data_IF_007130147526
#
_entry.id   IF_007130147526
#
_cell.length_a   1.000
_cell.length_b   1.000
_cell.length_c   1.000
_cell.angle_alpha   90.00
_cell.angle_beta   90.00
_cell.angle_gamma   90.00
#
_symmetry.space_group_name_H-M   'P 1'
#
loop_
_entity.id
_entity.type
_entity.pdbx_description
1 polymer ?
#
# COMPACT_ATOMS: atom_id res chain seq x y z
N UNK A 1 -22.65 -4.81 -8.86
CA UNK A 1 -22.51 -3.32 -9.13
C UNK A 1 -22.09 -3.75 -10.61
N UNK A 2 -22.78 -3.09 -11.54
CA UNK A 2 -22.56 -2.78 -13.01
C UNK A 2 -21.10 -1.76 -12.83
N UNK A 3 -19.76 -2.29 -13.15
CA UNK A 3 -18.86 -1.18 -13.29
C UNK A 3 -18.66 -0.12 -14.63
N UNK A 4 -18.83 1.02 -14.33
CA UNK A 4 -18.92 1.76 -15.48
C UNK A 4 -17.76 1.81 -16.35
N UNK A 5 -17.30 1.13 -17.53
CA UNK A 5 -16.42 1.50 -18.57
C UNK A 5 -16.81 2.83 -18.67
N UNK A 6 -15.83 3.80 -18.49
CA UNK A 6 -15.15 5.30 -18.82
C UNK A 6 -15.80 5.47 -19.97
N UNK A 7 -16.74 6.27 -20.57
CA UNK A 7 -17.42 6.04 -21.85
C UNK A 7 -16.34 7.13 -22.86
N UNK A 8 -15.39 8.19 -21.30
CA UNK A 8 -14.18 8.90 -22.28
C UNK A 8 -12.80 8.09 -23.10
N UNK A 9 -13.03 7.25 -22.41
CA UNK A 9 -11.80 6.48 -22.93
C UNK A 9 -11.61 5.77 -23.98
N UNK A 10 -13.12 4.91 -24.74
CA UNK A 10 -13.87 4.52 -25.64
C UNK A 10 -13.42 5.42 -26.46
N UNK A 11 -14.37 6.78 -26.10
CA UNK A 11 -14.52 7.75 -27.48
C UNK A 11 -12.87 8.30 -27.56
N UNK A 12 -11.96 8.24 -27.37
CA UNK A 12 -10.86 8.89 -26.90
C UNK A 12 -10.06 8.06 -28.01
N UNK A 13 -10.22 6.44 -27.89
CA UNK A 13 -9.61 5.23 -28.64
C UNK A 13 -10.17 5.30 -30.05
N UNK A 14 -11.37 6.04 -30.46
CA UNK A 14 -12.48 5.53 -31.31
C UNK A 14 -11.84 7.03 -32.56
N UNK A 15 -11.26 8.25 -31.52
CA UNK A 15 -10.73 9.07 -32.48
C UNK A 15 -9.26 9.51 -32.38
N UNK A 16 -8.59 8.07 -31.75
CA UNK A 16 -7.26 8.57 -32.18
C UNK A 16 -6.68 8.50 -33.65
N UNK A 17 -5.87 9.35 -34.17
CA UNK A 17 -5.10 9.25 -35.21
C UNK A 17 -4.17 7.98 -35.57
N UNK A 18 -4.39 7.28 -36.64
CA UNK A 18 -3.28 6.27 -37.06
C UNK A 18 -2.04 6.53 -36.97
N UNK A 19 -1.68 8.30 -36.94
CA UNK A 19 -0.08 8.45 -36.57
C UNK A 19 0.63 7.87 -38.13
N UNK A 20 0.34 7.27 -39.25
CA UNK A 20 1.58 6.61 -40.21
C UNK A 20 2.59 7.77 -40.87
N UNK A 21 2.48 8.74 -40.18
CA UNK A 21 3.54 9.36 -40.57
C UNK A 21 4.54 9.52 -39.63
N UNK A 22 4.43 9.23 -38.94
CA UNK A 22 5.53 9.03 -37.60
C UNK A 22 6.36 7.82 -38.31
N UNK A 23 7.83 7.72 -38.24
CA UNK A 23 8.52 6.71 -38.84
C UNK A 23 8.62 5.89 -36.86
N UNK A 24 8.11 6.22 -36.06
CA UNK A 24 8.09 5.43 -35.16
C UNK A 24 6.77 4.38 -35.03
N UNK A 25 5.68 5.00 -35.57
CA UNK A 25 4.25 4.09 -35.75
C UNK A 25 4.67 3.52 -36.99
N UNK A 26 5.09 3.89 -38.33
CA UNK A 26 5.30 3.25 -39.44
C UNK A 26 6.42 2.25 -40.18
N UNK A 27 7.65 2.67 -38.86
CA UNK A 27 8.41 1.70 -39.41
C UNK A 27 8.72 0.40 -38.39
N UNK A 28 8.55 1.00 -37.56
CA UNK A 28 8.36 0.16 -35.53
C UNK A 28 7.59 -0.94 -35.72
N UNK A 29 8.14 -2.53 -35.70
CA UNK A 29 6.84 -3.28 -35.15
C UNK A 29 6.18 -3.30 -33.77
N UNK A 30 5.03 -3.38 -33.63
CA UNK A 30 4.38 -3.39 -32.71
C UNK A 30 5.41 -4.07 -31.48
N UNK A 31 5.86 -4.96 -31.27
CA UNK A 31 6.52 -5.76 -30.20
C UNK A 31 7.80 -4.70 -30.10
N UNK A 32 8.20 -3.83 -30.95
CA UNK A 32 9.29 -2.96 -30.61
C UNK A 32 8.72 -1.43 -29.84
N UNK A 33 7.95 -1.60 -30.46
CA UNK A 33 7.47 -0.26 -30.24
C UNK A 33 6.87 -0.37 -27.69
N UNK A 34 6.72 -1.92 -28.02
CA UNK A 34 6.21 -2.32 -26.73
C UNK A 34 7.05 -2.69 -26.07
N UNK A 35 8.41 -3.60 -26.72
CA UNK A 35 9.73 -3.16 -25.48
C UNK A 35 10.33 -1.84 -25.19
N UNK A 36 10.06 -0.82 -25.91
CA UNK A 36 10.27 0.56 -26.06
C UNK A 36 9.66 1.58 -24.45
N UNK A 37 8.25 1.03 -24.77
CA UNK A 37 7.11 1.23 -23.59
C UNK A 37 7.89 0.71 -22.38
N UNK A 38 8.14 -0.53 -22.31
CA UNK A 38 8.55 -1.35 -20.99
C UNK A 38 10.05 -0.90 -20.52
N UNK A 39 10.48 -0.25 -21.23
CA UNK A 39 12.52 0.14 -20.96
C UNK A 39 11.89 1.82 -20.46
N UNK A 40 11.28 2.37 -20.95
CA UNK A 40 10.60 3.68 -20.48
C UNK A 40 10.61 3.67 -18.95
N UNK A 41 9.17 2.51 -18.97
CA UNK A 41 8.80 2.27 -17.46
C UNK A 41 9.61 1.97 -16.53
N UNK A 42 10.81 1.16 -17.04
CA UNK A 42 11.87 0.93 -15.82
C UNK A 42 12.76 1.83 -15.61
N UNK A 43 13.24 2.96 -16.78
CA UNK A 43 14.35 3.32 -16.48
C UNK A 43 13.39 5.10 -15.69
N UNK A 44 12.11 5.30 -16.10
CA UNK A 44 11.78 6.36 -15.19
C UNK A 44 11.19 5.83 -13.80
N UNK A 45 11.38 4.40 -13.41
CA UNK A 45 11.02 3.83 -11.71
C UNK A 45 9.67 3.17 -12.01
N UNK A 46 9.77 1.80 -12.14
CA UNK A 46 8.78 0.96 -12.67
C UNK A 46 7.65 0.87 -11.34
N UNK A 47 8.39 1.31 -9.88
CA UNK A 47 7.63 0.92 -8.74
C UNK A 47 7.09 2.38 -8.27
N UNK A 48 5.78 3.10 -8.13
CA UNK A 48 4.98 3.91 -8.15
C UNK A 48 4.04 4.10 -6.86
N UNK A 49 4.26 4.89 -5.87
CA UNK A 49 3.02 5.40 -5.10
C UNK A 49 1.75 5.74 -5.83
N UNK A 50 0.58 5.30 -5.42
CA UNK A 50 -0.44 5.82 -5.97
C UNK A 50 -0.85 6.31 -4.84
N UNK A 51 -1.35 7.92 -4.85
CA UNK A 51 -2.20 8.50 -3.92
C UNK A 51 -3.24 9.68 -4.69
N UNK A 52 -4.19 10.22 -3.28
CA UNK A 52 -4.98 11.15 -4.09
C UNK A 52 -5.38 11.97 -3.28
N UNK A 53 -5.29 13.06 -4.27
CA UNK A 53 -5.88 14.33 -3.38
C UNK A 53 -7.08 14.80 -3.73
N UNK A 54 -7.05 16.11 -5.11
CA UNK A 54 -7.66 15.81 -5.74
C UNK A 54 -8.27 14.90 -6.54
N UNK A 55 -7.01 14.48 -7.34
CA UNK A 55 -6.77 13.79 -8.58
C UNK A 55 -6.26 12.24 -8.63
N UNK A 56 -6.23 11.50 -8.79
CA UNK A 56 -5.22 10.50 -8.63
C UNK A 56 -3.95 11.10 -9.19
N UNK A 57 -2.85 10.85 -8.42
CA UNK A 57 -1.39 11.29 -8.38
C UNK A 57 -0.66 9.92 -8.25
N UNK A 58 0.79 10.56 -8.62
CA UNK A 58 1.93 9.21 -8.58
C UNK A 58 3.07 10.33 -8.49
N UNK A 59 3.88 9.64 -7.42
CA UNK A 59 5.01 9.55 -7.01
C UNK A 59 6.47 8.77 -7.37
N UNK A 60 7.31 8.35 -7.75
CA UNK A 60 8.28 6.97 -8.15
C UNK A 60 9.08 6.85 -6.71
N UNK A 61 8.72 5.40 -6.14
CA UNK A 61 9.38 4.94 -5.11
C UNK A 61 10.74 5.10 -5.59
N UNK A 62 11.15 5.64 -3.97
CA UNK A 62 13.05 5.46 -3.92
C UNK A 62 13.11 4.31 -2.94
N UNK A 63 12.58 4.06 -2.13
CA UNK A 63 12.85 3.20 -1.08
C UNK A 63 13.28 2.05 -1.73
N UNK A 64 14.59 1.65 -1.36
CA UNK A 64 15.34 0.30 -1.62
C UNK A 64 14.50 -1.49 -0.59
N UNK A 65 13.69 -1.75 -1.58
CA UNK A 65 12.87 -2.79 -0.75
C UNK A 65 13.83 -3.96 -0.56
N UNK A 66 15.21 -3.99 -1.38
CA UNK A 66 15.62 -5.26 -0.88
C UNK A 66 16.79 -4.98 0.55
N UNK A 67 16.78 -4.10 1.05
CA UNK A 67 17.38 -3.69 1.89
C UNK A 67 16.19 -3.78 3.20
N UNK A 68 16.45 -4.70 4.03
CA UNK A 68 15.61 -4.66 5.29
C UNK A 68 15.11 -3.64 5.77
N UNK A 69 14.14 -3.42 6.85
CA UNK A 69 13.63 -2.69 7.34
C UNK A 69 14.87 -2.56 8.30
N UNK A 70 15.42 -1.13 8.37
CA UNK A 70 16.68 -1.04 9.75
C UNK A 70 16.27 0.04 10.52
N UNK A 71 14.51 0.75 10.20
CA UNK A 71 14.59 1.98 11.23
C UNK A 71 14.38 1.25 12.64
N UNK A 72 13.98 0.09 12.79
CA UNK A 72 14.25 -0.04 14.80
C UNK A 72 14.96 -0.45 15.25
N UNK A 73 16.22 -1.05 14.37
CA UNK A 73 17.66 -1.25 14.86
C UNK A 73 18.16 0.05 14.95
N UNK A 74 18.33 1.10 13.85
CA UNK A 74 19.08 2.49 13.95
C UNK A 74 18.78 3.42 15.06
N UNK A 75 17.13 3.32 15.64
CA UNK A 75 16.18 3.73 16.38
C UNK A 75 16.84 2.80 18.09
N UNK A 76 16.95 1.89 17.83
CA UNK A 76 18.04 1.25 19.19
C UNK A 76 19.42 1.30 19.43
N UNK A 77 20.05 1.69 18.41
CA UNK A 77 21.60 1.94 18.26
C UNK A 77 21.40 3.85 18.66
N UNK A 78 20.75 4.80 18.73
CA UNK A 78 20.40 6.13 18.51
C UNK A 78 20.76 6.17 20.34
N UNK A 79 21.89 7.15 20.05
CA UNK A 79 21.72 7.78 21.66
C UNK A 79 20.21 8.34 22.45
N UNK A 80 20.30 8.10 23.71
CA UNK A 80 19.22 8.50 24.13
C UNK A 80 18.87 9.97 24.15
N UNK A 81 18.16 10.29 23.53
CA UNK A 81 17.90 11.96 23.82
C UNK A 81 18.17 12.75 22.62
N UNK A 82 18.99 11.85 21.65
CA UNK A 82 19.60 12.70 20.48
C UNK A 82 18.54 12.90 19.45
N UNK A 83 19.14 14.18 18.98
CA UNK A 83 18.48 14.04 17.64
C UNK A 83 18.43 13.02 16.35
N UNK A 84 19.40 11.90 16.63
CA UNK A 84 19.14 11.43 15.44
C UNK A 84 18.15 10.00 16.22
N UNK A 85 18.08 9.72 17.49
CA UNK A 85 16.83 8.93 18.06
C UNK A 85 15.66 9.55 17.43
N UNK A 86 15.50 11.31 17.93
CA UNK A 86 14.19 12.08 17.27
C UNK A 86 13.93 11.12 15.91
N UNK A 87 14.88 11.67 14.75
CA UNK A 87 14.91 11.25 13.39
C UNK A 87 13.92 9.91 13.13
N UNK A 88 14.87 8.61 13.69
CA UNK A 88 14.21 7.57 13.48
C UNK A 88 12.85 7.23 13.90
N UNK A 89 12.95 7.67 15.22
CA UNK A 89 11.56 7.73 16.12
C UNK A 89 10.13 8.75 14.88
N UNK A 90 10.18 9.91 14.14
CA UNK A 90 9.85 9.97 13.52
C UNK A 90 9.23 9.22 12.03
N UNK A 91 10.72 8.59 11.48
CA UNK A 91 10.33 7.60 10.26
C UNK A 91 9.82 6.45 10.92
N UNK A 92 9.88 6.11 12.34
CA UNK A 92 9.02 4.79 12.68
C UNK A 92 7.47 5.14 12.76
N UNK A 93 7.41 6.36 12.92
CA UNK A 93 5.59 6.95 12.90
C UNK A 93 5.26 7.21 11.67
N UNK A 94 6.08 7.15 10.62
CA UNK A 94 5.48 7.03 9.29
C UNK A 94 4.56 6.60 8.91
N UNK A 95 3.37 7.22 7.97
CA UNK A 95 2.07 6.29 7.84
C UNK A 95 2.76 5.53 6.55
N UNK A 96 3.96 5.79 5.63
CA UNK A 96 4.15 5.00 4.64
C UNK A 96 4.90 4.14 5.16
N UNK A 97 4.92 3.74 6.34
CA UNK A 97 5.88 2.64 6.91
C UNK A 97 6.98 2.50 6.47
N UNK A 98 7.81 1.07 5.95
CA UNK A 98 9.29 1.40 5.09
C UNK A 98 9.57 2.22 4.15
N UNK A 99 8.36 2.67 3.58
CA UNK A 99 8.44 3.57 2.73
C UNK A 99 8.58 5.31 3.29
N UNK A 100 9.10 5.38 4.51
CA UNK A 100 9.35 6.52 4.93
C UNK A 100 10.15 7.62 4.21
N UNK A 101 11.31 7.18 3.46
CA UNK A 101 11.59 7.79 2.12
C UNK A 101 11.27 9.06 1.32
N UNK A 102 10.18 7.92 0.97
CA UNK A 102 9.23 7.96 0.19
C UNK A 102 8.38 9.44 0.72
N UNK A 103 7.58 9.01 1.57
CA UNK A 103 6.83 10.23 2.03
C UNK A 103 8.01 11.83 2.12
N UNK A 104 9.29 11.36 3.16
CA UNK A 104 10.01 12.63 3.20
C UNK A 104 10.48 12.80 1.86
N UNK A 105 10.38 12.63 0.66
CA UNK A 105 10.55 13.04 -0.80
C UNK A 105 9.65 13.76 -1.11
N UNK A 106 8.58 13.42 -0.94
CA UNK A 106 7.10 13.89 -1.45
C UNK A 106 7.05 14.81 -1.07
N UNK A 107 6.67 14.85 1.01
CA UNK A 107 6.88 16.32 1.55
C UNK A 107 7.95 17.24 0.85
N UNK A 108 9.62 16.92 0.87
CA UNK A 108 9.96 18.32 0.39
C UNK A 108 10.05 18.78 -1.16
N UNK A 109 9.03 17.62 -1.94
CA UNK A 109 8.55 18.02 -2.94
C UNK A 109 7.40 19.38 -3.37
N UNK A 110 6.38 18.97 -2.71
CA UNK A 110 5.74 19.57 -2.32
C UNK A 110 5.56 21.29 -1.72
N UNK A 111 6.46 21.15 -0.53
CA UNK A 111 7.21 22.38 -0.08
C UNK A 111 8.15 23.04 -0.59
N UNK A 112 8.91 22.42 -2.12
CA UNK A 112 9.84 23.26 -2.84
C UNK A 112 8.57 23.43 -4.39
N UNK A 113 7.68 23.25 -4.22
CA UNK A 113 6.46 23.62 -4.86
C UNK A 113 6.14 24.81 -4.78
N UNK A 114 5.76 25.20 -3.41
CA UNK A 114 5.55 26.63 -2.85
C UNK A 114 6.52 28.36 -3.31
N UNK A 115 5.55 28.72 -4.06
CA UNK A 115 6.21 29.86 -4.72
C UNK A 115 7.02 30.99 -3.76
N UNK A 116 6.29 30.79 -2.29
CA UNK A 116 7.10 31.65 -1.46
C UNK A 116 8.37 31.64 -0.52
N UNK A 117 8.45 30.30 -1.07
CA UNK A 117 10.28 29.80 -1.18
C UNK A 117 10.84 29.98 -1.87
N UNK A 118 12.15 30.65 -1.61
CA UNK A 118 13.58 30.83 -2.30
C UNK A 118 14.52 28.98 -2.54
N UNK A 119 13.61 28.25 -3.19
CA UNK A 119 14.67 27.23 -2.81
C UNK A 119 16.10 27.10 -3.87
N UNK A 120 16.92 26.59 -3.44
CA UNK A 120 18.42 26.23 -4.25
C UNK A 120 18.26 25.55 -4.99
N UNK A 121 18.77 25.65 -6.49
CA UNK A 121 18.13 24.26 -7.37
C UNK A 121 19.03 23.25 -7.40
N UNK A 122 19.96 23.20 -6.73
CA UNK A 122 20.46 21.86 -6.33
C UNK A 122 20.10 20.70 -5.67
N UNK A 123 18.95 21.07 -5.43
CA UNK A 123 17.93 20.30 -4.80
C UNK A 123 16.80 19.51 -5.50
N UNK A 124 16.73 20.48 -6.36
CA UNK A 124 14.59 20.19 -7.77
C UNK A 124 15.55 19.31 -8.24
N UNK A 125 16.49 18.75 -8.79
CA UNK A 125 17.14 17.50 -9.72
C UNK A 125 16.99 16.00 -9.13
N UNK A 126 16.73 16.18 -7.71
CA UNK A 126 16.42 14.49 -7.08
C UNK A 126 15.14 14.59 -6.81
N UNK A 127 14.06 15.53 -7.45
CA UNK A 127 12.06 15.92 -6.40
C UNK A 127 11.53 16.21 -7.32
N UNK A 128 12.52 15.94 -8.97
CA UNK A 128 11.25 16.34 -10.19
C UNK A 128 10.18 15.44 -10.31
N UNK A 129 8.88 15.61 -10.80
CA UNK A 129 7.93 14.45 -11.10
C UNK A 129 8.40 13.80 -12.47
N UNK A 130 8.88 12.70 -12.03
CA UNK A 130 9.47 11.43 -13.37
C UNK A 130 8.79 11.93 -14.57
N UNK A 131 9.17 11.96 -15.62
CA UNK A 131 9.01 11.35 -17.16
C UNK A 131 7.74 10.13 -16.94
N UNK A 132 7.91 9.80 -16.21
CA UNK A 132 6.81 8.26 -16.42
C UNK A 132 5.48 8.45 -16.87
N UNK A 133 5.06 9.02 -17.04
CA UNK A 133 3.81 9.93 -17.75
C UNK A 133 3.89 10.19 -19.03
N UNK A 134 4.71 10.92 -19.48
CA UNK A 134 4.96 11.47 -20.42
C UNK A 134 4.87 11.06 -21.91
N UNK A 135 4.83 9.58 -21.80
CA UNK A 135 4.99 9.04 -22.94
C UNK A 135 3.00 8.84 -22.86
N UNK A 136 2.43 8.77 -21.95
CA UNK A 136 1.16 8.77 -22.10
C UNK A 136 0.25 10.27 -23.03
N UNK A 137 0.97 11.05 -22.63
CA UNK A 137 0.98 12.29 -23.07
C UNK A 137 1.01 13.35 -24.55
N UNK A 138 1.79 12.06 -25.27
CA UNK A 138 2.07 12.44 -26.64
C UNK A 138 0.90 12.26 -27.52
N UNK A 139 0.38 11.18 -27.72
CA UNK A 139 -1.22 11.22 -28.63
C UNK A 139 -1.42 10.08 -28.36
N UNK A 140 -3.18 9.85 -28.86
CA UNK A 140 -4.32 8.69 -28.05
C UNK A 140 -3.68 7.70 -28.95
N UNK A 141 -2.78 7.30 -29.52
CA UNK A 141 -2.13 6.20 -30.55
C UNK A 141 -1.66 5.86 -29.42
N UNK A 142 -0.28 6.51 -28.91
CA UNK A 142 0.48 5.78 -28.02
C UNK A 142 -0.07 5.39 -26.70
N UNK A 143 -1.21 6.27 -25.79
CA UNK A 143 -1.70 6.17 -24.82
C UNK A 143 -2.43 4.63 -24.60
N UNK A 144 -3.26 4.35 -26.01
CA UNK A 144 -3.12 3.38 -26.23
C UNK A 144 -3.04 2.21 -26.49
N UNK A 145 -1.76 1.97 -26.89
CA UNK A 145 -0.71 1.21 -26.92
C UNK A 145 -0.07 0.62 -25.81
N UNK A 146 0.47 1.72 -25.20
CA UNK A 146 1.31 1.99 -23.90
C UNK A 146 0.42 1.99 -22.84
N UNK A 147 -0.69 2.20 -22.26
CA UNK A 147 -1.57 1.97 -20.97
C UNK A 147 -1.27 0.91 -20.46
N UNK A 148 -1.42 -0.38 -21.45
CA UNK A 148 -1.50 -1.88 -20.48
C UNK A 148 -0.50 -2.20 -20.35
N UNK A 149 0.84 -1.80 -21.00
CA UNK A 149 2.49 -2.14 -20.97
C UNK A 149 2.40 -1.55 -19.33
N UNK A 150 1.78 -0.03 -19.27
CA UNK A 150 2.29 0.77 -17.92
C UNK A 150 1.35 -0.39 -16.96
N UNK A 151 0.63 -0.78 -16.76
CA UNK A 151 0.01 -1.58 -15.99
C UNK A 151 0.48 -2.93 -15.64
N UNK A 152 1.22 -3.80 -16.99
CA UNK A 152 1.78 -4.61 -16.79
C UNK A 152 3.19 -4.46 -16.37
N UNK A 153 3.74 -3.87 -16.25
CA UNK A 153 5.31 -3.40 -16.23
C UNK A 153 5.69 -3.08 -14.61
N UNK A 154 4.43 -2.29 -14.18
CA UNK A 154 4.85 -1.18 -13.03
C UNK A 154 3.82 -2.05 -11.47
N UNK A 155 4.59 -1.67 -10.74
CA UNK A 155 4.76 -1.95 -8.91
C UNK A 155 3.71 -0.78 -8.74
N UNK A 156 2.39 -1.05 -8.29
CA UNK A 156 1.57 -0.15 -7.79
C UNK A 156 1.66 -0.09 -6.33
N UNK A 157 2.07 0.99 -5.59
CA UNK A 157 2.51 1.21 -4.25
C UNK A 157 1.47 1.77 -3.70
N UNK A 158 0.54 1.19 -2.66
CA UNK A 158 -0.80 2.19 -1.54
C UNK A 158 -0.23 2.20 0.00
N UNK A 159 0.16 3.36 0.35
CA UNK A 159 0.22 3.18 1.72
C UNK A 159 -1.14 3.76 2.81
N UNK A 160 -2.18 4.05 2.01
CA UNK A 160 -3.59 3.99 2.68
C UNK A 160 -4.41 2.82 1.60
N UNK A 161 -5.72 2.36 2.84
CA UNK A 161 -6.45 1.12 2.52
C UNK A 161 -7.67 2.25 1.35
N UNK A 162 -8.18 3.01 2.06
CA UNK A 162 -9.26 3.78 1.06
C UNK A 162 -8.88 3.94 -0.46
N UNK A 163 -7.78 4.58 -0.48
CA UNK A 163 -7.11 5.00 -1.70
C UNK A 163 -6.84 3.59 -2.44
N UNK A 164 -6.66 2.55 -1.92
CA UNK A 164 -6.04 1.24 -2.53
C UNK A 164 -7.50 0.58 -2.95
N UNK A 165 -8.68 0.44 -2.15
CA UNK A 165 -9.73 -0.02 -2.61
C UNK A 165 -10.53 0.94 -3.48
N UNK A 166 -10.47 1.93 -3.60
CA UNK A 166 -11.01 3.03 -4.63
C UNK A 166 -10.31 2.77 -6.09
N UNK A 167 -8.81 2.76 -6.00
CA UNK A 167 -7.93 2.71 -6.93
C UNK A 167 -8.54 1.64 -7.83
N UNK A 168 -8.24 0.29 -6.60
CA UNK A 168 -8.90 -1.05 -7.49
C UNK A 168 -10.02 -1.61 -7.80
N UNK A 169 -11.25 -0.63 -7.37
CA UNK A 169 -12.21 -0.59 -7.43
C UNK A 169 -12.82 -0.32 -8.84
N UNK A 170 -11.95 1.36 -9.29
CA UNK A 170 -11.90 2.10 -10.52
C UNK A 170 -11.18 0.56 -11.33
N UNK A 171 -9.94 0.50 -11.30
CA UNK A 171 -8.93 -0.30 -12.81
C UNK A 171 -9.14 -1.62 -12.10
N UNK A 172 -9.30 -2.56 -11.17
CA UNK A 172 -9.29 -3.65 -11.46
C UNK A 172 -9.66 -4.68 -11.93
N UNK A 173 -11.14 -4.03 -12.26
CA UNK A 173 -12.23 -4.91 -13.29
C UNK A 173 -12.14 -4.75 -15.03
N UNK A 174 -10.94 -4.50 -15.43
CA UNK A 174 -10.67 -4.43 -17.00
C UNK A 174 -9.77 -5.85 -17.58
N UNK A 175 -9.23 -6.24 -16.85
CA UNK A 175 -7.90 -7.18 -16.90
C UNK A 175 -7.42 -7.45 -18.48
N UNK A 176 -8.23 -7.10 -19.38
CA UNK A 176 -7.98 -7.23 -21.00
C UNK A 176 -6.96 -5.47 -21.16
N UNK A 177 -7.63 -4.85 -20.93
CA UNK A 177 -6.78 -3.30 -21.11
C UNK A 177 -5.83 -2.87 -20.17
N UNK A 178 -6.31 -3.00 -18.83
CA UNK A 178 -5.62 -2.48 -17.74
C UNK A 178 -4.99 -4.30 -16.91
N UNK A 179 -3.92 -4.80 -17.12
CA UNK A 179 -3.74 -6.12 -16.36
C UNK A 179 -2.58 -5.99 -15.32
N UNK A 180 -3.13 -5.67 -14.39
CA UNK A 180 -2.37 -5.29 -12.96
C UNK A 180 -1.64 -6.37 -12.55
N UNK A 181 -0.50 -6.45 -12.76
CA UNK A 181 0.21 -7.47 -12.50
C UNK A 181 0.95 -7.73 -11.50
N UNK A 182 1.19 -6.69 -10.74
CA UNK A 182 2.51 -5.82 -9.22
C UNK A 182 1.45 -5.54 -8.57
N UNK A 183 1.20 -5.18 -6.91
CA UNK A 183 0.94 -4.69 -6.10
C UNK A 183 1.66 -4.47 -4.88
N UNK A 184 1.89 -3.53 -4.03
CA UNK A 184 2.23 -3.67 -2.54
C UNK A 184 1.35 -2.62 -1.97
N UNK A 185 1.36 -3.07 -0.81
CA UNK A 185 0.36 -2.83 0.27
C UNK A 185 1.40 -2.73 1.58
N UNK A 186 1.24 -1.22 1.97
CA UNK A 186 1.90 -0.88 3.16
C UNK A 186 1.18 -0.09 3.86
N UNK A 187 0.46 -1.05 5.03
CA UNK A 187 -0.64 -0.35 5.77
C UNK A 187 -0.48 -0.25 7.54
N UNK A 188 -0.59 0.83 7.48
CA UNK A 188 -0.49 0.96 9.10
C UNK A 188 -1.50 1.83 10.12
N UNK A 189 -2.36 0.37 10.49
CA UNK A 189 -3.61 0.80 10.74
C UNK A 189 -3.62 0.60 12.14
N UNK A 190 -4.77 1.57 12.63
CA UNK A 190 -4.92 2.16 13.86
C UNK A 190 -5.03 1.06 14.89
N UNK A 191 -5.62 0.81 16.13
CA UNK A 191 -5.77 -0.61 17.17
C UNK A 191 -7.24 -1.05 16.71
N UNK A 192 -7.93 -0.34 16.84
CA UNK A 192 -9.47 -0.43 16.22
C UNK A 192 -9.45 -1.36 15.28
N UNK A 193 -8.79 -1.24 14.23
CA UNK A 193 -8.79 -2.14 13.00
C UNK A 193 -8.41 -4.13 13.76
N UNK A 194 -7.13 -4.03 14.59
CA UNK A 194 -6.95 -5.41 14.86
C UNK A 194 -8.21 -5.59 16.12
N UNK A 195 -8.84 -4.62 16.58
CA UNK A 195 -9.87 -5.32 17.71
C UNK A 195 -10.97 -5.95 16.90
N UNK A 196 -11.11 -5.35 16.16
CA UNK A 196 -12.09 -6.14 14.93
C UNK A 196 -12.59 -7.64 15.13
N UNK A 197 -10.89 -7.99 15.14
CA UNK A 197 -10.62 -9.66 14.67
C UNK A 197 -9.66 -10.38 15.60
N UNK A 198 -10.00 -9.53 17.23
CA UNK A 198 -9.80 -9.87 18.18
C UNK A 198 -10.92 -11.40 18.71
N UNK A 199 -10.69 -11.92 19.16
CA UNK A 199 -11.44 -13.07 19.89
C UNK A 199 -11.88 -12.36 21.30
N UNK A 200 -13.51 -12.65 21.62
CA UNK A 200 -13.92 -12.08 22.52
C UNK A 200 -14.19 -13.35 23.34
N UNK A 201 -14.31 -14.39 22.44
CA UNK A 201 -14.31 -15.55 23.74
C UNK A 201 -13.60 -16.72 22.54
N UNK A 202 -13.79 -18.08 23.98
CA UNK A 202 -13.08 -19.54 22.62
C UNK A 202 -13.41 -19.66 21.72
N UNK A 203 -14.96 -19.89 21.93
CA UNK A 203 -15.86 -20.36 21.00
C UNK A 203 -16.19 -19.38 19.83
N UNK A 204 -15.37 -18.84 19.02
CA UNK A 204 -15.44 -18.51 17.53
C UNK A 204 -16.46 -16.90 17.38
N UNK A 205 -16.67 -16.46 18.39
CA UNK A 205 -17.35 -15.50 18.41
C UNK A 205 -16.44 -14.05 17.71
N UNK A 206 -17.43 -13.65 16.71
CA UNK A 206 -16.62 -12.18 16.02
C UNK A 206 -16.71 -10.98 17.44
N UNK A 207 -15.11 -11.00 16.93
CA UNK A 207 -14.49 -9.25 17.55
C UNK A 207 -15.22 -8.64 18.13
N UNK A 208 -15.50 -7.94 19.87
CA UNK A 208 -16.35 -7.11 20.27
C UNK A 208 -16.87 -6.12 19.15
N UNK A 209 -18.12 -5.73 19.08
CA UNK A 209 -18.55 -4.61 18.21
C UNK A 209 -18.22 -3.35 18.54
N UNK A 210 -16.93 -2.90 17.96
CA UNK A 210 -16.19 -1.31 18.32
C UNK A 210 -16.98 -0.22 18.59
N UNK A 211 -17.34 -0.61 20.11
CA UNK A 211 -18.23 0.64 20.62
C UNK A 211 -18.06 2.14 20.32
N UNK A 212 -17.59 2.22 18.73
CA UNK A 212 -18.15 3.93 18.59
C UNK A 212 -18.89 4.57 19.64
N UNK A 213 -18.69 4.77 20.59
CA UNK A 213 -19.80 6.03 21.36
C UNK A 213 -20.34 6.61 20.32
N UNK A 214 -21.81 6.17 20.01
CA UNK A 214 -23.00 6.69 19.37
C UNK A 214 -22.77 8.16 20.39
N UNK A 215 -22.23 9.06 19.89
CA UNK A 215 -23.02 10.78 20.45
C UNK A 215 -24.33 10.68 20.28
N UNK A 216 -24.96 10.47 21.87
CA UNK A 216 -25.82 10.80 22.41
C UNK A 216 -26.80 11.90 22.17
N UNK A 217 -26.59 12.19 20.74
CA UNK A 217 -27.68 13.52 19.94
C UNK A 217 -29.05 12.82 19.59
N UNK A 218 -29.64 12.47 21.08
CA UNK A 218 -31.01 12.29 20.31
C UNK A 218 -31.55 13.23 19.24
N UNK A 219 -31.85 12.56 18.50
CA UNK A 219 -32.78 13.03 17.15
C UNK A 219 -32.14 13.24 15.88
N UNK A 220 -33.09 12.18 14.92
CA UNK A 220 -32.63 12.63 13.48
C UNK A 220 -31.56 11.98 12.50
N UNK A 221 -31.96 10.31 12.48
CA UNK A 221 -32.38 10.32 11.45
C UNK A 221 -32.19 8.64 11.03
N UNK A 222 -32.54 7.23 10.18
CA UNK A 222 -32.56 6.47 10.14
C UNK A 222 -31.77 6.05 8.92
N UNK A 223 -30.52 6.59 8.77
CA UNK A 223 -29.07 6.55 8.01
C UNK A 223 -28.11 6.12 8.87
N UNK A 224 -28.73 5.26 9.26
CA UNK A 224 -27.46 4.25 9.92
C UNK A 224 -26.17 3.93 9.04
N UNK A 225 -25.26 4.38 8.85
CA UNK A 225 -24.14 4.24 8.31
C UNK A 225 -23.32 2.21 8.74
N UNK A 226 -23.28 1.83 8.03
CA UNK A 226 -23.32 0.37 8.13
C UNK A 226 -22.06 0.29 9.03
N UNK A 227 -22.02 -0.47 10.35
CA UNK A 227 -21.21 0.21 11.27
C UNK A 227 -19.83 -0.95 10.59
N UNK A 228 -19.01 -0.33 11.13
CA UNK A 228 -17.70 -1.28 10.55
C UNK A 228 -17.57 -2.16 11.57
N UNK A 229 -17.75 -3.35 10.63
CA UNK A 229 -17.48 -5.20 11.17
C UNK A 229 -16.44 -5.84 10.69
N UNK A 230 -16.54 -6.82 11.33
CA UNK A 230 -15.03 -7.83 10.90
C UNK A 230 -15.52 -8.35 9.51
N UNK A 231 -16.80 -8.29 9.07
CA UNK A 231 -17.13 -8.63 7.41
C UNK A 231 -17.33 -7.20 7.11
N UNK A 232 -17.21 -6.19 7.02
CA UNK A 232 -17.74 -4.36 6.47
C UNK A 232 -16.06 -3.43 7.31
N UNK A 233 -15.22 -4.13 6.52
CA UNK A 233 -14.09 -2.43 7.10
C UNK A 233 -13.19 -2.66 5.81
N UNK A 234 -12.15 -1.34 5.66
CA UNK A 234 -11.29 -0.76 4.58
C UNK A 234 -10.45 -1.97 4.32
N UNK A 235 -9.95 -3.22 4.86
CA UNK A 235 -9.06 -3.61 5.24
C UNK A 235 -9.64 -5.15 4.25
N UNK A 236 -10.81 -5.62 4.45
CA UNK A 236 -11.36 -6.29 3.83
C UNK A 236 -11.87 -6.28 2.37
N UNK A 237 -12.56 -4.72 2.51
CA UNK A 237 -12.77 -4.33 0.98
C UNK A 237 -11.64 -4.22 0.05
N UNK A 238 -10.45 -3.80 0.29
CA UNK A 238 -8.93 -4.48 -0.55
C UNK A 238 -8.95 -6.04 -0.69
N UNK A 239 -9.31 -6.87 0.48
CA UNK A 239 -8.68 -8.03 0.19
C UNK A 239 -10.08 -8.45 -1.30
N UNK A 240 -11.07 -8.39 -0.97
CA UNK A 240 -11.85 -8.70 -1.68
C UNK A 240 -11.70 -8.28 -3.47
N UNK A 241 -10.88 -6.80 -3.45
CA UNK A 241 -10.76 -6.66 -4.66
C UNK A 241 -9.36 -6.94 -5.43
N UNK A 242 -8.17 -7.86 -4.88
CA UNK A 242 -7.67 -8.46 -4.38
C UNK A 242 -7.68 -9.84 -5.13
N UNK A 243 -8.84 -10.39 -4.77
CA UNK A 243 -9.56 -11.82 -4.94
C UNK A 243 -9.60 -11.61 -6.60
N UNK A 244 -10.12 -10.76 -6.82
CA UNK A 244 -10.42 -10.46 -8.22
C UNK A 244 -9.56 -10.13 -9.11
N UNK A 245 -8.55 -10.06 -8.77
CA UNK A 245 -7.88 -9.34 -9.85
C UNK A 245 -6.97 -10.44 -10.71
N UNK A 246 -7.46 -11.59 -11.67
CA UNK A 246 -6.85 -12.54 -12.51
C UNK A 246 -5.37 -12.56 -13.21
N UNK A 247 -4.90 -11.16 -12.82
CA UNK A 247 -3.19 -11.29 -14.26
C UNK A 247 -2.67 -11.09 -12.68
N UNK A 248 -2.78 -10.92 -11.57
CA UNK A 248 -2.23 -10.61 -10.73
C UNK A 248 -0.79 -11.45 -10.45
N UNK A 249 0.29 -11.12 -11.01
CA UNK A 249 1.49 -12.00 -10.10
C UNK A 249 2.41 -11.89 -9.24
N UNK A 250 2.47 -10.52 -8.51
CA UNK A 250 3.09 -10.08 -7.45
C UNK A 250 2.20 -9.45 -6.91
N UNK A 251 2.11 -9.76 -5.00
CA UNK A 251 1.81 -8.81 -3.97
C UNK A 251 2.71 -9.19 -3.04
N UNK A 252 3.07 -7.88 -2.45
CA UNK A 252 3.74 -7.56 -1.24
C UNK A 252 2.59 -6.95 0.01
N UNK A 253 2.21 -7.62 0.93
CA UNK A 253 1.54 -7.08 2.05
C UNK A 253 2.43 -6.49 2.95
N UNK A 254 2.68 -5.25 3.45
CA UNK A 254 4.21 -5.05 4.79
C UNK A 254 2.40 -4.63 5.29
N UNK A 255 2.31 -5.18 6.32
CA UNK A 255 1.06 -5.05 7.50
C UNK A 255 1.92 -4.47 9.29
N UNK A 256 1.57 -3.42 9.28
CA UNK A 256 1.85 -2.75 10.94
C UNK A 256 0.98 -1.96 11.55
N UNK A 257 0.43 -1.77 12.47
CA UNK A 257 -0.16 -1.18 13.61
C UNK A 257 0.35 -0.22 14.14
N UNK A 258 -0.65 0.78 14.71
CA UNK A 258 0.13 1.83 15.95
C UNK A 258 -0.45 1.29 17.23
N UNK A 259 -0.96 -0.02 17.30
CA UNK A 259 -1.49 -0.11 18.60
C UNK A 259 0.11 -0.52 19.46
N UNK A 260 -0.08 0.48 20.71
CA UNK A 260 1.19 0.15 21.67
C UNK A 260 1.58 -1.18 22.80
N UNK A 261 0.73 -1.84 22.53
CA UNK A 261 0.63 -3.14 22.75
C UNK A 261 1.38 -4.02 22.18
N UNK A 262 1.96 -5.43 22.62
CA UNK A 262 3.01 -6.38 21.59
C UNK A 262 2.23 -6.79 20.96
N UNK A 263 2.49 -7.41 20.05
CA UNK A 263 1.34 -7.86 18.51
C UNK A 263 0.62 -8.88 19.05
N UNK A 264 1.41 -9.94 19.50
CA UNK A 264 0.99 -11.03 19.97
C UNK A 264 -0.25 -11.47 21.05
N UNK A 265 -0.48 -9.85 21.29
CA UNK A 265 -1.59 -9.97 22.44
C UNK A 265 -2.50 -9.42 22.16
N UNK A 266 -2.67 -8.98 20.53
CA UNK A 266 -3.65 -8.28 20.61
C UNK A 266 -4.00 -8.05 18.51
N UNK A 267 -3.33 -9.22 17.41
CA UNK A 267 -3.67 -9.67 16.07
C UNK A 267 -3.90 -11.10 16.66
N UNK A 268 -5.53 -11.40 15.98
CA UNK A 268 -5.35 -12.68 15.32
C UNK A 268 -5.00 -12.66 13.84
N UNK A 269 -3.80 -13.35 13.65
CA UNK A 269 -3.19 -13.40 12.20
C UNK A 269 -4.14 -14.13 11.43
N UNK A 270 -4.28 -14.92 11.46
CA UNK A 270 -4.88 -15.87 11.26
C UNK A 270 -6.38 -15.78 11.13
N UNK A 271 -7.22 -14.90 11.85
CA UNK A 271 -8.61 -14.03 11.04
C UNK A 271 -8.12 -13.04 10.89
N UNK A 272 -7.27 -11.76 10.61
CA UNK A 272 -6.68 -11.20 10.07
C UNK A 272 -7.22 -11.00 8.74
N UNK A 273 -5.92 -12.01 8.26
CA UNK A 273 -5.44 -12.34 6.94
C UNK A 273 -6.12 -13.35 6.42
N UNK A 274 -7.28 -13.83 6.99
CA UNK A 274 -8.25 -15.28 6.68
C UNK A 274 -8.46 -14.90 5.39
N UNK A 275 -9.03 -13.60 4.83
CA UNK A 275 -9.37 -13.25 3.13
C UNK A 275 -8.64 -13.05 2.52
N UNK A 276 -7.21 -13.08 2.72
CA UNK A 276 -6.13 -13.25 1.56
C UNK A 276 -6.08 -14.57 1.12
N UNK A 277 -6.47 -15.50 1.77
CA UNK A 277 -6.60 -16.95 1.17
C UNK A 277 -7.38 -16.79 -0.32
N UNK A 278 -7.91 -15.95 -0.24
CA UNK A 278 -8.84 -15.96 -1.63
C UNK A 278 -8.16 -15.68 -2.82
N UNK A 279 -6.93 -14.62 -2.48
CA UNK A 279 -6.45 -14.31 -3.33
C UNK A 279 -5.57 -15.29 -4.04
N UNK A 280 -5.97 -15.08 -5.54
CA UNK A 280 -4.77 -16.05 -6.50
C UNK A 280 -3.80 -15.53 -7.66
N UNK A 281 -3.04 -15.55 -6.83
CA UNK A 281 -1.12 -15.12 -7.62
C UNK A 281 -0.82 -16.54 -8.16
N UNK A 282 -0.25 -16.46 -9.12
CA UNK A 282 0.03 -17.76 -9.99
C UNK A 282 1.33 -18.17 -9.72
N UNK A 283 2.24 -17.50 -9.05
CA UNK A 283 3.57 -18.16 -8.03
C UNK A 283 3.91 -17.89 -6.58
N UNK A 284 3.12 -18.62 -5.64
CA UNK A 284 3.31 -18.54 -3.94
C UNK A 284 4.10 -17.66 -3.63
N UNK A 285 5.61 -17.72 -4.33
CA UNK A 285 6.51 -17.21 -3.97
C UNK A 285 6.60 -15.63 -4.37
N UNK A 286 5.87 -15.09 -4.81
CA UNK A 286 5.86 -13.86 -5.35
C UNK A 286 4.05 -13.00 -4.86
N UNK A 287 3.93 -13.84 -3.76
CA UNK A 287 3.12 -12.98 -2.75
C UNK A 287 3.62 -13.48 -1.28
N UNK A 288 3.93 -11.72 -0.64
CA UNK A 288 4.75 -11.97 0.50
C UNK A 288 3.94 -11.40 1.17
N UNK A 289 3.59 -11.67 2.51
CA UNK A 289 2.92 -11.42 3.87
C UNK A 289 3.62 -10.99 4.86
N UNK A 290 4.70 -9.89 5.08
CA UNK A 290 5.66 -9.25 5.81
C UNK A 290 4.98 -8.90 7.00
N UNK A 291 5.56 -9.77 7.89
CA UNK A 291 4.59 -9.37 9.54
C UNK A 291 5.69 -9.23 10.92
N UNK A 292 5.44 -8.68 11.72
CA UNK A 292 6.41 -8.43 12.87
C UNK A 292 6.78 -9.89 13.39
N UNK A 293 8.15 -10.18 13.93
CA UNK A 293 8.40 -11.26 14.92
C UNK A 293 7.43 -11.63 15.79
N UNK A 294 7.73 -13.06 16.13
CA UNK A 294 6.73 -13.58 17.50
C UNK A 294 7.61 -13.47 18.82
N UNK A 295 7.25 -13.15 19.74
CA UNK A 295 8.36 -13.76 20.65
C UNK A 295 8.46 -15.22 20.27
N UNK A 296 9.86 -15.98 21.08
CA UNK A 296 10.21 -17.26 21.59
C UNK A 296 9.20 -18.16 22.61
N UNK A 297 8.67 -17.32 23.37
CA UNK A 297 7.55 -17.94 24.22
C UNK A 297 6.85 -16.73 24.78
N UNK A 298 5.66 -16.47 24.32
CA UNK A 298 4.55 -15.65 24.66
C UNK A 298 3.95 -15.80 26.30
N UNK A 299 4.78 -15.24 26.72
CA UNK A 299 4.35 -14.99 28.35
C UNK A 299 2.93 -14.58 29.02
N UNK A 300 2.05 -14.69 28.28
CA UNK A 300 0.63 -14.01 27.93
C UNK A 300 0.22 -13.48 26.54
N UNK A 301 -0.71 -14.21 26.28
CA UNK A 301 -1.39 -13.44 24.62
C UNK A 301 -2.39 -14.48 24.26
N UNK A 302 -2.73 -14.26 22.90
CA UNK A 302 -3.82 -14.91 22.31
C UNK A 302 -2.87 -16.76 22.14
N UNK A 303 -3.71 -17.87 21.99
CA UNK A 303 -3.03 -19.21 22.16
C UNK A 303 -2.36 -18.88 20.53
N UNK A 304 -1.33 -20.36 20.20
CA UNK A 304 -0.82 -20.29 18.54
C UNK A 304 -1.50 -20.34 17.86
N UNK A 305 -2.77 -20.72 17.47
CA UNK A 305 -3.42 -21.22 16.56
C UNK A 305 -4.21 -19.70 16.00
N UNK A 306 -3.97 -18.52 16.41
CA UNK A 306 -4.26 -17.54 16.17
C UNK A 306 -3.26 -16.49 15.32
N UNK A 307 -1.75 -17.52 14.85
CA UNK A 307 -1.31 -16.61 14.70
C UNK A 307 -0.33 -18.19 13.57
N UNK A 308 0.36 -17.47 12.36
CA UNK A 308 0.59 -18.04 11.25
C UNK A 308 1.94 -19.14 12.21
N UNK A 309 1.83 -19.88 11.49
CA UNK A 309 2.93 -21.68 11.92
C UNK A 309 3.05 -22.32 10.33
N UNK A 310 3.71 -23.30 10.45
CA UNK A 310 3.84 -24.06 8.90
C UNK A 310 2.69 -24.90 8.89
N UNK A 311 2.01 -25.35 10.25
CA UNK A 311 0.83 -26.12 9.63
C UNK A 311 -0.62 -25.06 9.51
N UNK A 312 -0.79 -23.62 9.54
CA UNK A 312 -1.70 -23.24 8.79
C UNK A 312 -1.41 -22.60 7.52
N UNK A 313 -0.06 -22.68 7.29
CA UNK A 313 0.30 -21.67 6.22
C UNK A 313 0.14 -23.33 5.17
N UNK A 314 -0.27 -24.22 5.46
CA UNK A 314 -0.22 -25.61 4.23
C UNK A 314 -1.70 -24.64 3.48
N UNK A 315 -1.44 -24.56 1.94
CA UNK A 315 -1.86 -24.25 1.18
C UNK A 315 -2.72 -22.92 1.02
N UNK A 316 -1.82 -21.59 2.24
CA UNK A 316 -1.75 -20.29 1.84
C UNK A 316 -0.95 -19.85 0.31
N UNK A 317 -2.12 -18.82 -0.03
CA UNK A 317 -1.50 -18.16 -2.03
C UNK A 317 -0.31 -17.67 -1.39
N UNK A 318 0.47 -17.35 -0.13
CA UNK A 318 1.46 -16.11 0.08
C UNK A 318 2.56 -17.41 1.02
N UNK A 319 4.02 -16.69 1.11
CA UNK A 319 5.09 -16.58 1.76
C UNK A 319 4.49 -15.30 3.24
N UNK A 320 4.82 -15.95 4.71
CA UNK A 320 5.25 -15.17 5.72
C UNK A 320 6.72 -14.75 6.17
N UNK A 321 6.76 -13.84 5.85
CA UNK A 321 7.75 -13.17 5.94
C UNK A 321 8.11 -12.08 7.41
N UNK A 322 9.04 -12.67 8.54
CA UNK A 322 8.96 -11.73 9.69
C UNK A 322 10.31 -11.16 10.20
N UNK A 323 9.57 -9.95 10.54
CA UNK A 323 10.73 -8.92 10.94
C UNK A 323 10.59 -8.14 12.19
N UNK A 324 11.41 -7.42 12.37
CA UNK A 324 11.81 -6.57 13.51
C UNK A 324 10.59 -5.89 13.90
N UNK A 325 9.85 -5.48 14.91
CA UNK A 325 8.28 -4.64 15.21
C UNK A 325 9.25 -3.71 16.33
N UNK A 326 9.15 -2.44 15.14
CA UNK A 326 9.29 -1.16 16.27
C UNK A 326 8.43 -1.40 17.55
N UNK A 327 9.07 -1.18 18.94
CA UNK A 327 8.02 -0.99 20.09
C UNK A 327 7.74 0.38 20.41
N UNK A 328 6.08 0.11 19.91
CA UNK A 328 5.42 1.45 19.99
C UNK A 328 5.03 2.03 20.91
N UNK A 329 5.57 1.09 22.24
CA UNK A 329 5.13 2.06 23.70
C UNK A 329 6.62 2.48 23.59
N UNK A 330 7.70 2.14 23.46
CA UNK A 330 8.88 2.96 23.66
C UNK A 330 9.25 4.38 22.70
N UNK A 331 8.36 4.46 21.92
CA UNK A 331 8.37 5.28 20.32
C UNK A 331 7.19 6.12 21.08
N UNK A 332 5.94 6.18 21.53
CA UNK A 332 5.24 7.12 22.50
C UNK A 332 5.59 7.34 23.65
N UNK A 333 5.94 6.82 24.43
CA UNK A 333 6.75 7.72 25.84
C UNK A 333 7.77 8.55 25.47
N UNK A 334 8.31 8.35 24.43
CA UNK A 334 9.78 9.76 24.06
C UNK A 334 8.71 10.65 23.16
N UNK A 335 7.68 10.47 22.51
CA UNK A 335 6.92 11.71 21.66
C UNK A 335 5.92 12.32 23.09
N UNK A 336 5.56 11.94 24.10
CA UNK A 336 4.89 12.38 25.14
C UNK A 336 5.95 13.63 25.28
N UNK A 337 7.37 13.47 25.21
CA UNK A 337 8.57 13.96 26.73
C UNK A 337 8.41 13.60 28.35
N UNK A 338 8.03 12.35 28.26
CA UNK A 338 7.31 11.33 29.60
C UNK A 338 8.82 10.61 30.01
N UNK A 339 10.11 11.29 29.22
CA UNK A 339 11.57 10.60 30.17
C UNK A 339 11.56 11.90 30.56
N UNK A 340 11.43 11.35 31.95
CA UNK A 340 12.45 12.28 33.42
C UNK A 340 14.02 11.61 33.37
N UNK A 341 14.86 12.56 33.37
CA UNK A 341 16.20 12.07 33.13
C UNK A 341 16.50 10.88 33.29
#
# INVERSE_FOLDING_TARGET
MRRQETPEEDAMVATASAQDDSPFFSLLPPEIREMIYQDIWSTSGSRQHIYKEEKWSHVPCIADCSAGDTRFEKFTQSAGGSEEEYHWMKRLKSEWCFHWSCEQSTAKWHEAQNPNELWKEENAQQAGPSGFMSLLLVCKRMYSEALPSLFASTTFIFTDLSEAHEWLSLYGGIPERLPIRSLEICILTTHLMTELYFPTSEEGEEGPNPTFGHSRTNNISEDSHPGISMHSNPWQRVCDQLALLPNLQNLHVWFHTKDLRDWHKRMSETRFFARLFNVKVKDRNRFVLALPDLPLKPKRGLPSHHFFDNENLEGAPFLVERGPRPNNWRVHLMASGLRGP
#
